data_IF_097756239236
#
_entry.id   IF_097756239236
#
_cell.length_a   1.000
_cell.length_b   1.000
_cell.length_c   1.000
_cell.angle_alpha   90.00
_cell.angle_beta   90.00
_cell.angle_gamma   90.00
#
_symmetry.space_group_name_H-M   'P 1'
#
loop_
_entity.id
_entity.type
_entity.pdbx_description
1 polymer ?
#
# COMPACT_ATOMS: atom_id res chain seq x y z
N UNK A 1 -11.21 7.44 -2.62
CA UNK A 1 -13.07 7.99 -2.19
C UNK A 1 -13.00 7.08 -0.69
N UNK A 2 -12.67 5.84 -0.63
CA UNK A 2 -12.99 5.62 0.07
C UNK A 2 -12.26 5.91 1.81
N UNK A 3 -10.77 6.51 1.46
CA UNK A 3 -10.29 6.89 2.86
C UNK A 3 -10.85 7.67 3.13
N UNK A 4 -11.06 9.03 2.23
CA UNK A 4 -11.87 10.57 2.45
C UNK A 4 -13.25 9.73 3.20
N UNK A 5 -14.04 8.67 2.98
CA UNK A 5 -15.35 8.92 3.32
C UNK A 5 -14.84 8.59 5.16
N UNK A 6 -13.89 7.28 5.00
CA UNK A 6 -13.58 7.15 6.30
C UNK A 6 -13.08 8.48 7.64
N UNK A 7 -12.10 9.08 6.81
CA UNK A 7 -12.21 10.26 7.30
C UNK A 7 -13.28 11.01 7.74
N UNK A 8 -14.02 11.62 6.77
CA UNK A 8 -15.04 12.11 7.10
C UNK A 8 -15.99 11.72 8.10
N UNK A 9 -16.08 10.07 8.42
CA UNK A 9 -16.81 9.50 10.05
C UNK A 9 -15.63 9.68 11.46
N UNK A 10 -14.70 10.31 11.03
CA UNK A 10 -13.53 10.71 11.97
C UNK A 10 -12.47 9.96 12.78
N UNK A 11 -12.83 8.40 11.87
CA UNK A 11 -11.49 7.64 11.88
C UNK A 11 -10.18 7.60 10.74
N UNK A 12 -9.22 7.32 11.32
CA UNK A 12 -8.11 6.86 10.45
C UNK A 12 -7.84 5.09 10.51
N UNK A 13 -7.61 4.60 9.45
CA UNK A 13 -7.79 3.17 8.81
C UNK A 13 -6.32 2.80 10.14
N UNK A 14 -5.30 3.47 10.26
CA UNK A 14 -3.98 2.77 10.96
C UNK A 14 -3.38 1.73 10.55
N UNK A 15 -3.88 1.26 9.23
CA UNK A 15 -3.20 0.00 8.56
C UNK A 15 -3.54 -0.04 7.33
N UNK A 16 -3.08 1.09 6.19
CA UNK A 16 -3.72 1.33 5.12
C UNK A 16 -2.42 0.72 4.30
N UNK A 17 -2.54 -0.50 3.44
CA UNK A 17 -2.09 -0.69 2.36
C UNK A 17 -2.47 -2.22 1.50
N UNK A 18 -1.97 -1.96 0.39
CA UNK A 18 -2.76 -3.27 -1.04
C UNK A 18 -3.24 -4.62 -0.22
N UNK A 19 -2.40 -5.09 0.94
CA UNK A 19 -3.03 -6.14 1.67
C UNK A 19 -4.90 -5.96 2.32
N UNK A 20 -4.97 -4.40 2.71
CA UNK A 20 -6.25 -4.58 3.03
C UNK A 20 -7.10 -3.93 2.00
N UNK A 21 -6.73 -3.82 0.62
CA UNK A 21 -7.75 -3.22 -0.40
C UNK A 21 -7.66 -4.32 -1.45
N UNK A 22 -9.10 -5.19 -1.33
CA UNK A 22 -9.80 -6.38 -1.75
C UNK A 22 -10.84 -5.67 -2.99
N UNK A 23 -10.45 -6.62 -4.11
CA UNK A 23 -11.59 -6.73 -5.62
C UNK A 23 -12.59 -7.20 -4.78
N UNK A 24 -13.51 -6.42 -4.94
CA UNK A 24 -15.04 -7.29 -5.06
C UNK A 24 -15.18 -8.15 -5.92
N UNK A 25 -15.88 -9.82 -5.79
CA UNK A 25 -15.83 -10.84 -6.77
C UNK A 25 -17.00 -10.20 -7.58
N UNK A 26 -17.18 -10.90 -8.78
CA UNK A 26 -18.16 -10.28 -9.98
C UNK A 26 -19.50 -11.30 -9.87
N UNK A 27 -19.35 -12.29 -8.93
CA UNK A 27 -20.42 -13.13 -8.76
C UNK A 27 -20.69 -13.19 -6.73
N UNK A 28 -21.68 -13.58 -6.55
CA UNK A 28 -22.32 -14.21 -5.15
C UNK A 28 -21.65 -15.53 -4.77
N UNK A 29 -21.15 -15.70 -3.73
CA UNK A 29 -20.45 -16.92 -3.37
C UNK A 29 -21.94 -17.07 -2.41
N UNK A 30 -22.64 -16.59 -1.93
CA UNK A 30 -23.31 -17.21 -0.84
C UNK A 30 -24.50 -18.17 -2.03
N UNK A 31 -25.09 -17.85 -3.08
CA UNK A 31 -25.78 -19.04 -3.67
C UNK A 31 -25.52 -20.04 -4.56
N UNK A 32 -23.90 -20.66 -4.50
CA UNK A 32 -23.44 -21.97 -5.11
C UNK A 32 -23.62 -22.45 -4.16
N UNK A 33 -24.34 -23.91 -4.35
CA UNK A 33 -24.18 -24.78 -3.80
C UNK A 33 -22.42 -25.19 -3.52
N UNK A 34 -21.87 -26.31 -2.32
CA UNK A 34 -20.80 -26.67 -2.21
C UNK A 34 -20.34 -27.57 -3.46
N UNK A 35 -21.09 -28.37 -4.38
CA UNK A 35 -21.08 -29.38 -5.13
C UNK A 35 -20.58 -28.24 -6.35
N UNK A 36 -21.47 -27.15 -6.66
CA UNK A 36 -20.92 -25.72 -7.43
C UNK A 36 -19.98 -25.58 -7.60
N UNK A 37 -19.02 -24.81 -6.23
CA UNK A 37 -18.02 -24.23 -5.35
C UNK A 37 -17.04 -25.44 -6.36
N UNK A 38 -16.83 -26.64 -5.97
CA UNK A 38 -15.91 -27.90 -5.86
C UNK A 38 -15.77 -28.32 -7.59
N UNK A 39 -17.09 -27.47 -8.45
CA UNK A 39 -16.97 -27.95 -9.72
C UNK A 39 -15.74 -26.71 -10.27
N UNK A 40 -16.21 -25.60 -10.06
CA UNK A 40 -15.69 -24.59 -10.16
C UNK A 40 -13.64 -24.11 -9.91
N UNK A 41 -13.71 -24.74 -8.91
CA UNK A 41 -12.48 -24.07 -7.95
C UNK A 41 -11.76 -25.48 -7.79
N UNK A 42 -12.26 -26.80 -7.67
CA UNK A 42 -11.96 -28.10 -7.55
C UNK A 42 -12.06 -28.33 -5.69
N UNK A 43 -11.84 -29.78 -5.69
CA UNK A 43 -11.86 -29.80 -4.07
C UNK A 43 -11.26 -29.59 -3.15
N UNK A 44 -11.58 -29.22 -1.73
CA UNK A 44 -10.50 -28.93 -0.93
C UNK A 44 -9.37 -29.53 -1.01
N UNK A 45 -8.10 -28.92 -0.95
CA UNK A 45 -6.70 -29.80 -0.98
C UNK A 45 -6.14 -30.00 0.48
N UNK A 46 -6.36 -30.68 1.04
CA UNK A 46 -6.40 -31.06 2.35
C UNK A 46 -4.59 -31.22 2.78
N UNK A 47 -3.95 -30.53 4.05
CA UNK A 47 -2.86 -30.78 4.51
C UNK A 47 -2.39 -31.71 5.47
N UNK A 48 -2.14 -32.59 5.86
CA UNK A 48 -2.12 -33.02 7.23
C UNK A 48 -1.16 -32.44 8.23
N UNK A 49 -1.57 -32.54 9.32
CA UNK A 49 -0.80 -31.48 10.40
C UNK A 49 -0.14 -33.11 11.45
N UNK A 50 1.45 -32.41 10.95
CA UNK A 50 2.34 -32.95 11.58
C UNK A 50 2.96 -32.19 13.17
N UNK A 51 3.12 -33.04 13.92
CA UNK A 51 3.83 -32.28 15.32
C UNK A 51 5.21 -32.49 14.92
N UNK A 52 5.89 -31.06 15.60
CA UNK A 52 7.30 -31.24 15.16
C UNK A 52 7.92 -31.67 16.12
N UNK A 53 7.86 -32.32 16.92
CA UNK A 53 8.46 -33.98 17.50
C UNK A 53 8.06 -35.00 17.37
N UNK A 54 8.00 -35.16 15.75
CA UNK A 54 7.72 -36.60 15.49
C UNK A 54 6.67 -37.27 15.91
N UNK A 55 5.54 -37.39 17.17
CA UNK A 55 4.57 -37.94 17.28
C UNK A 55 3.39 -37.78 16.69
N UNK A 56 2.58 -38.80 17.07
CA UNK A 56 1.42 -38.94 16.69
C UNK A 56 0.23 -37.94 16.81
N UNK A 57 -0.26 -37.81 15.33
CA UNK A 57 -1.30 -36.21 16.01
C UNK A 57 -2.47 -36.31 16.75
N UNK A 58 -2.98 -37.96 16.60
CA UNK A 58 -4.23 -38.26 17.38
C UNK A 58 -3.88 -38.61 19.27
N UNK A 59 -3.16 -38.05 19.31
CA UNK A 59 -2.63 -38.24 20.83
C UNK A 59 -3.01 -36.40 21.43
N UNK A 60 -3.50 -36.16 21.08
CA UNK A 60 -4.38 -34.46 21.06
C UNK A 60 -5.34 -34.20 21.41
N UNK A 61 -6.51 -33.83 22.26
CA UNK A 61 -7.76 -33.78 22.22
C UNK A 61 -8.06 -32.88 21.27
N UNK A 62 -8.96 -32.53 20.46
CA UNK A 62 -9.34 -31.25 19.48
C UNK A 62 -8.92 -30.75 18.53
N UNK A 63 -7.46 -31.53 18.07
CA UNK A 63 -7.12 -30.83 16.90
C UNK A 63 -6.96 -32.17 15.69
N UNK A 64 -7.74 -31.08 14.88
CA UNK A 64 -7.95 -32.19 13.55
C UNK A 64 -6.55 -32.70 12.63
N UNK A 65 -6.81 -34.18 12.03
CA UNK A 65 -5.62 -34.62 11.48
C UNK A 65 -5.01 -33.25 10.25
N UNK A 66 -5.73 -32.90 9.60
CA UNK A 66 -5.52 -31.94 8.58
C UNK A 66 -6.26 -30.35 8.71
N UNK A 67 -5.66 -30.00 7.64
CA UNK A 67 -5.59 -28.31 7.40
C UNK A 67 -6.16 -28.42 6.08
N UNK A 68 -7.25 -27.27 5.50
CA UNK A 68 -7.81 -27.39 4.43
C UNK A 68 -7.09 -25.89 4.14
N UNK A 69 -6.28 -25.75 2.41
CA UNK A 69 -5.25 -24.92 2.06
C UNK A 69 -6.42 -24.28 1.47
N UNK A 70 -6.29 -22.48 1.89
CA UNK A 70 -7.19 -21.45 1.28
C UNK A 70 -7.01 -21.97 -0.51
N UNK A 71 -8.54 -21.76 -1.03
CA UNK A 71 -8.30 -22.02 -2.30
C UNK A 71 -8.15 -20.17 -3.07
N UNK A 72 -7.11 -19.93 -4.18
CA UNK A 72 -6.45 -19.35 -4.79
C UNK A 72 -7.63 -18.68 -5.73
N UNK A 73 -8.43 -17.41 -5.54
CA UNK A 73 -9.23 -16.69 -6.63
C UNK A 73 -8.43 -15.71 -7.27
N UNK A 74 -7.23 -15.68 -7.51
CA UNK A 74 -6.37 -14.44 -8.04
C UNK A 74 -6.49 -14.95 -9.58
N UNK A 75 -6.39 -14.10 -10.67
CA UNK A 75 -6.25 -13.94 -12.19
C UNK A 75 -5.46 -13.25 -11.91
N UNK A 76 -4.77 -12.92 -13.58
CA UNK A 76 -3.91 -12.24 -14.25
C UNK A 76 -4.30 -10.75 -14.18
N UNK A 77 -3.99 -9.56 -13.84
CA UNK A 77 -3.92 -7.87 -14.17
C UNK A 77 -4.35 -7.80 -15.05
N UNK A 78 -3.99 -8.53 -16.63
CA UNK A 78 -4.68 -7.79 -17.80
C UNK A 78 -5.70 -8.39 -17.52
N UNK A 79 -6.13 -9.68 -17.52
CA UNK A 79 -7.64 -10.42 -17.63
C UNK A 79 -8.95 -9.71 -16.82
N UNK A 80 -8.48 -8.80 -15.50
CA UNK A 80 -9.40 -7.67 -15.01
C UNK A 80 -9.97 -6.62 -15.63
N UNK A 81 -11.05 -6.82 -16.44
CA UNK A 81 -11.97 -5.52 -16.35
C UNK A 81 -12.17 -4.57 -15.76
N UNK A 82 -12.29 -3.30 -16.13
CA UNK A 82 -12.66 -1.75 -15.72
C UNK A 82 -14.39 -1.92 -14.90
N UNK A 83 -15.05 -2.87 -15.56
CA UNK A 83 -16.27 -3.18 -14.47
C UNK A 83 -15.46 -4.44 -13.19
N UNK A 84 -15.15 -4.81 -12.95
CA UNK A 84 -14.79 -5.60 -12.07
C UNK A 84 -13.57 -5.01 -11.21
N UNK A 85 -13.12 -3.97 -11.45
CA UNK A 85 -12.18 -3.27 -10.58
C UNK A 85 -12.86 -2.93 -9.52
N UNK A 86 -14.06 -3.35 -8.70
CA UNK A 86 -14.30 -2.85 -7.58
C UNK A 86 -13.65 -2.90 -6.55
N UNK A 87 -12.61 -1.91 -6.02
CA UNK A 87 -12.16 -1.95 -4.80
C UNK A 87 -12.98 -1.27 -3.62
N UNK A 88 -12.68 -2.17 -2.42
CA UNK A 88 -13.30 -2.25 -1.29
C UNK A 88 -11.85 -2.08 -0.31
N UNK A 89 -12.03 -1.25 0.70
CA UNK A 89 -10.88 -0.96 2.08
C UNK A 89 -11.50 -1.90 3.06
N UNK A 90 -10.96 -2.60 2.85
CA UNK A 90 -11.25 -3.54 4.26
C UNK A 90 -10.07 -3.45 5.60
N UNK A 91 -10.50 -4.48 6.30
CA UNK A 91 -9.68 -4.74 8.15
C UNK A 91 -9.46 -2.96 8.72
N UNK A 92 -10.83 -3.02 9.28
CA UNK A 92 -11.07 -1.96 10.48
C UNK A 92 -10.11 -2.36 11.50
N UNK A 93 -9.66 -3.61 11.57
CA UNK A 93 -9.44 -3.93 12.97
C UNK A 93 -8.87 -2.99 13.89
N UNK A 94 -7.81 -2.38 13.07
CA UNK A 94 -6.90 -1.31 14.16
C UNK A 94 -7.28 -0.19 13.90
N UNK A 95 -8.62 0.44 13.32
CA UNK A 95 -9.00 1.76 13.33
C UNK A 95 -9.15 2.44 13.95
N UNK A 96 -8.90 3.97 14.40
CA UNK A 96 -8.56 4.97 15.51
C UNK A 96 -9.66 6.25 15.34
N UNK A 97 -10.10 6.62 16.09
CA UNK A 97 -10.63 7.98 16.22
C UNK A 97 -9.55 9.09 17.19
N UNK A 98 -8.71 10.04 15.99
CA UNK A 98 -7.62 10.42 16.42
C UNK A 98 -7.98 11.50 17.63
N UNK A 99 -9.44 12.37 17.63
CA UNK A 99 -10.19 12.88 18.58
C UNK A 99 -10.39 12.14 20.01
N UNK A 100 -10.47 11.09 19.99
CA UNK A 100 -11.05 10.22 21.32
C UNK A 100 -9.27 9.49 21.99
N UNK A 101 -8.77 9.11 20.85
CA UNK A 101 -8.11 8.16 21.20
C UNK A 101 -6.87 8.33 20.75
N UNK A 102 -5.45 8.33 21.36
CA UNK A 102 -4.31 9.12 20.84
C UNK A 102 -3.54 7.51 20.51
N UNK A 103 -2.92 7.29 19.01
CA UNK A 103 -2.26 6.48 18.79
C UNK A 103 -0.78 6.53 18.84
N UNK A 104 0.12 5.97 19.38
CA UNK A 104 1.08 6.37 18.91
C UNK A 104 2.25 5.02 17.73
N UNK A 105 1.72 4.33 18.09
CA UNK A 105 1.87 3.03 16.98
C UNK A 105 1.31 2.67 15.24
N UNK A 106 2.18 2.40 14.50
CA UNK A 106 1.17 2.03 12.83
C UNK A 106 1.76 0.69 12.81
N UNK A 107 0.62 0.33 12.64
CA UNK A 107 0.60 -1.23 12.06
C UNK A 107 0.81 -1.54 10.59
N UNK A 108 0.42 -0.50 9.86
CA UNK A 108 1.05 -0.51 8.47
C UNK A 108 2.60 -1.17 8.23
N UNK A 109 2.65 -1.67 7.18
CA UNK A 109 4.21 -2.74 6.76
C UNK A 109 5.15 -1.88 6.58
N UNK A 110 6.17 -1.79 6.93
CA UNK A 110 7.30 -0.54 7.29
C UNK A 110 7.45 0.50 5.77
N UNK A 111 7.43 -0.05 4.38
CA UNK A 111 7.30 0.35 3.06
C UNK A 111 6.16 1.07 2.79
N UNK A 112 5.37 1.41 3.74
CA UNK A 112 4.08 2.08 3.51
C UNK A 112 3.78 2.84 4.81
N UNK A 113 4.50 2.75 5.61
CA UNK A 113 4.46 3.65 7.25
C UNK A 113 5.00 4.84 6.89
N UNK A 114 4.12 5.81 7.77
CA UNK A 114 4.22 6.89 7.71
C UNK A 114 5.74 7.25 8.66
N UNK A 115 6.54 8.14 8.05
CA UNK A 115 8.30 8.48 8.69
C UNK A 115 7.97 9.17 10.27
N UNK A 116 6.74 9.92 10.62
CA UNK A 116 6.74 10.05 12.20
C UNK A 116 6.64 8.94 12.93
N UNK A 117 5.78 8.03 12.50
CA UNK A 117 5.85 6.81 13.32
C UNK A 117 7.43 6.15 13.94
N UNK A 118 8.96 6.75 13.26
CA UNK A 118 9.98 6.44 13.46
C UNK A 118 10.70 7.57 14.00
N UNK A 119 10.52 8.88 13.74
CA UNK A 119 11.01 10.24 14.00
C UNK A 119 10.26 10.79 15.20
N UNK A 120 9.22 10.42 15.40
CA UNK A 120 8.63 11.38 16.95
C UNK A 120 7.29 10.16 17.30
N UNK A 121 8.09 9.06 17.40
CA UNK A 121 7.13 7.76 18.18
C UNK A 121 6.60 8.41 19.75
N UNK A 122 6.91 9.52 20.02
CA UNK A 122 5.50 9.99 21.25
C UNK A 122 4.69 10.73 20.74
N UNK A 123 4.13 11.33 19.85
CA UNK A 123 3.28 12.12 18.64
C UNK A 123 2.26 11.19 18.44
N UNK A 124 1.04 11.70 18.61
CA UNK A 124 0.01 10.78 18.44
C UNK A 124 -0.38 10.72 16.50
N UNK A 125 -0.26 9.58 15.70
CA UNK A 125 -0.37 9.22 14.43
C UNK A 125 -1.86 9.66 14.33
N UNK A 126 -2.01 10.85 13.56
CA UNK A 126 -3.79 11.33 12.24
C UNK A 126 -4.31 10.86 11.55
N UNK A 127 -5.33 11.73 10.66
CA UNK A 127 -5.54 11.11 8.86
C UNK A 127 -4.70 11.00 8.22
N UNK A 128 -3.28 12.26 8.70
CA UNK A 128 -2.38 12.43 7.70
C UNK A 128 -1.13 11.16 7.63
N UNK A 129 -1.61 10.22 8.47
CA UNK A 129 -1.05 9.07 8.68
C UNK A 129 -1.19 8.13 7.67
N UNK A 130 -2.48 8.17 7.30
CA UNK A 130 -3.02 7.32 6.09
C UNK A 130 -3.02 7.87 4.68
N UNK A 131 -2.68 9.03 4.81
CA UNK A 131 -2.29 10.09 3.12
C UNK A 131 -1.22 9.68 2.81
N UNK A 132 0.02 9.20 4.49
CA UNK A 132 1.10 8.68 2.93
C UNK A 132 0.80 7.60 2.30
N UNK A 133 0.40 6.60 3.38
CA UNK A 133 0.32 4.84 3.06
C UNK A 133 -0.54 5.36 2.24
N UNK A 134 -1.64 5.84 1.69
CA UNK A 134 -2.51 5.89 0.66
C UNK A 134 -1.80 6.13 -0.66
N UNK A 135 -0.35 7.02 -0.64
CA UNK A 135 0.33 7.80 -1.72
C UNK A 135 0.90 6.65 -2.47
N UNK A 136 1.77 5.57 -1.11
CA UNK A 136 3.02 4.71 -1.64
C UNK A 136 1.63 3.79 -2.58
N UNK A 137 0.89 3.75 -1.68
CA UNK A 137 0.03 2.44 -2.58
C UNK A 137 -0.94 2.85 -3.44
N UNK A 138 -0.99 4.16 -4.12
CA UNK A 138 -1.21 4.45 -5.33
C UNK A 138 -0.25 4.21 -6.09
N UNK A 139 0.95 4.54 -5.78
CA UNK A 139 2.24 4.70 -6.81
C UNK A 139 2.66 3.08 -6.97
N UNK A 140 2.44 2.11 -5.97
CA UNK A 140 2.35 0.45 -6.14
C UNK A 140 1.33 0.35 -7.12
N UNK A 141 0.45 0.90 -7.00
CA UNK A 141 -1.10 0.43 -8.33
C UNK A 141 -0.60 0.50 -9.64
N UNK A 142 -0.02 1.73 -10.11
CA UNK A 142 0.60 2.10 -11.15
C UNK A 142 1.41 1.76 -11.62
N UNK A 143 2.53 1.81 -10.56
CA UNK A 143 4.14 0.49 -11.30
C UNK A 143 3.73 -0.66 -10.25
N UNK A 144 4.98 -1.60 -11.44
CA UNK A 144 5.33 -2.89 -11.31
C UNK A 144 5.70 -3.33 -9.91
N UNK A 145 6.07 -2.21 -9.22
CA UNK A 145 7.31 -2.40 -7.52
C UNK A 145 6.66 -1.59 -6.62
N UNK A 146 6.81 -1.51 -5.42
CA UNK A 146 6.72 -0.58 -4.32
C UNK A 146 7.44 0.37 -4.58
N UNK A 147 6.67 1.65 -4.05
CA UNK A 147 7.43 3.16 -3.81
C UNK A 147 8.98 3.20 -3.05
N UNK A 148 8.61 2.01 -2.00
CA UNK A 148 10.18 1.54 -1.20
C UNK A 148 10.05 0.22 -1.39
N UNK A 149 11.50 -0.07 -1.37
CA UNK A 149 12.20 -1.59 -1.67
C UNK A 149 12.10 -2.16 -0.10
N UNK A 150 11.58 -2.92 -0.27
CA UNK A 150 11.62 -3.77 1.65
C UNK A 150 11.46 -4.97 2.07
N UNK A 151 11.68 -6.03 0.73
CA UNK A 151 11.31 -7.43 1.95
C UNK A 151 12.72 -7.52 2.34
N UNK A 152 12.44 -7.65 3.97
CA UNK A 152 13.27 -7.84 5.02
C UNK A 152 14.47 -6.89 4.88
N UNK A 153 13.84 -5.37 4.97
CA UNK A 153 14.44 -4.27 4.99
C UNK A 153 14.17 -3.66 6.50
N UNK A 154 15.62 -3.06 7.19
CA UNK A 154 15.53 -2.04 8.36
C UNK A 154 14.95 -1.03 8.41
N UNK A 155 14.26 -0.13 9.27
CA UNK A 155 13.88 1.14 9.57
C UNK A 155 14.70 1.92 8.80
N UNK A 156 16.29 2.10 8.98
CA UNK A 156 16.63 3.33 9.05
C UNK A 156 17.19 3.11 7.35
N UNK A 157 17.20 1.70 6.70
CA UNK A 157 17.03 1.69 4.90
C UNK A 157 16.38 2.19 4.33
N UNK A 158 14.64 1.88 4.68
CA UNK A 158 13.54 2.19 4.61
C UNK A 158 13.65 4.07 4.73
N UNK A 159 14.27 4.89 5.72
CA UNK A 159 14.63 6.04 5.85
C UNK A 159 15.59 6.85 4.69
N UNK A 160 16.63 5.91 4.33
CA UNK A 160 17.73 6.12 3.52
C UNK A 160 16.99 6.39 1.95
N UNK A 161 16.33 5.52 1.74
CA UNK A 161 15.44 5.26 0.23
C UNK A 161 14.66 5.99 0.57
N UNK A 162 13.74 6.87 1.23
CA UNK A 162 13.01 7.80 1.65
C UNK A 162 13.38 9.77 1.18
N UNK A 163 15.29 9.62 1.66
CA UNK A 163 15.32 10.37 1.81
C UNK A 163 16.41 11.07 0.26
N UNK A 164 16.62 9.76 -0.14
CA UNK A 164 16.85 9.75 -1.77
C UNK A 164 15.93 9.79 -2.88
N UNK A 165 14.77 10.29 -2.32
CA UNK A 165 13.36 9.90 -3.19
C UNK A 165 12.82 11.39 -2.79
N UNK A 166 12.73 12.04 -1.93
CA UNK A 166 12.13 13.14 -1.42
C UNK A 166 13.14 14.21 -0.65
N UNK A 167 14.55 13.52 -1.05
CA UNK A 167 15.45 14.88 -0.56
C UNK A 167 15.82 14.91 1.67
N UNK A 168 16.30 15.78 1.71
CA UNK A 168 16.38 15.55 3.73
C UNK A 168 15.40 16.04 4.37
N UNK A 169 14.97 15.36 5.26
CA UNK A 169 13.87 15.32 6.21
C UNK A 169 14.07 16.46 7.01
N UNK A 170 13.09 17.51 7.59
CA UNK A 170 13.25 18.46 8.34
C UNK A 170 14.13 18.38 9.72
N UNK A 171 15.18 19.25 9.89
CA UNK A 171 16.76 19.45 10.46
C UNK A 171 16.10 18.51 11.50
N UNK A 172 15.56 19.03 12.50
CA UNK A 172 15.29 17.90 13.99
C UNK A 172 14.82 16.64 13.93
N UNK A 173 14.68 16.26 12.19
CA UNK A 173 14.52 14.59 12.36
C UNK A 173 16.12 13.87 11.73
N UNK A 174 16.58 14.60 10.92
CA UNK A 174 17.77 14.48 10.57
C UNK A 174 19.07 14.19 11.54
N UNK A 175 18.65 15.17 12.24
CA UNK A 175 19.82 15.37 13.47
C UNK A 175 19.51 13.98 14.21
N UNK A 176 18.43 13.43 14.69
CA UNK A 176 18.22 12.35 15.52
C UNK A 176 18.27 11.37 14.89
N UNK A 177 18.61 11.25 13.89
CA UNK A 177 18.96 9.52 12.90
C UNK A 177 20.36 9.57 12.92
N UNK A 178 20.15 8.76 13.91
CA UNK A 178 21.79 8.05 14.89
C UNK A 178 22.60 7.33 13.38
N UNK A 179 22.22 6.73 12.89
CA UNK A 179 22.63 5.24 11.93
C UNK A 179 22.33 6.19 10.74
N UNK A 180 22.29 7.27 10.57
CA UNK A 180 22.17 7.88 9.11
C UNK A 180 23.78 8.46 8.35
N UNK A 181 24.66 8.67 9.23
CA UNK A 181 25.94 8.23 8.74
C UNK A 181 26.53 7.05 8.23
N UNK A 182 25.90 5.91 8.08
CA UNK A 182 26.21 4.52 6.82
C UNK A 182 25.55 4.82 5.59
N UNK A 183 24.65 5.99 5.56
CA UNK A 183 24.36 6.36 4.08
C UNK A 183 24.51 7.95 3.56
N UNK A 184 24.55 8.76 4.62
CA UNK A 184 25.32 9.64 4.09
C UNK A 184 26.29 10.47 5.12
N UNK A 185 27.12 11.19 4.41
CA UNK A 185 28.54 12.23 5.20
C UNK A 185 27.74 13.53 6.54
N UNK A 186 28.71 13.74 6.39
CA UNK A 186 28.53 15.07 7.46
C UNK A 186 27.83 16.45 6.83
N UNK A 187 27.84 16.93 5.87
CA UNK A 187 27.37 17.60 5.19
C UNK A 187 26.02 16.86 3.80
N UNK A 188 25.31 15.59 4.67
CA UNK A 188 24.56 15.18 4.28
C UNK A 188 24.74 14.75 2.77
N UNK A 189 25.89 14.74 2.17
CA UNK A 189 25.47 13.96 0.80
C UNK A 189 25.66 12.16 1.05
N UNK A 190 25.19 12.29 -0.14
CA UNK A 190 25.19 10.60 -0.37
C UNK A 190 26.16 9.51 -0.50
N UNK A 191 26.40 8.94 0.31
CA UNK A 191 28.04 7.93 0.32
C UNK A 191 27.64 6.84 -0.71
N UNK A 192 26.24 6.49 -1.23
CA UNK A 192 26.26 5.67 -2.53
C UNK A 192 26.38 6.41 -3.44
N UNK A 193 26.70 5.26 -4.76
CA UNK A 193 26.87 5.55 -6.27
C UNK A 193 25.32 6.52 -6.58
N UNK A 194 25.65 7.45 -7.97
CA UNK A 194 24.11 7.67 -8.32
C UNK A 194 23.51 6.63 -8.93
N UNK A 195 23.63 5.59 -9.12
CA UNK A 195 23.20 4.18 -9.68
C UNK A 195 22.23 3.60 -8.92
N UNK A 196 22.87 3.60 -7.54
CA UNK A 196 22.20 3.21 -6.37
C UNK A 196 20.86 4.43 -6.27
N UNK A 197 20.65 5.47 -6.27
CA UNK A 197 19.70 6.35 -6.01
C UNK A 197 19.09 6.65 -7.19
N UNK A 198 17.82 6.28 -6.66
CA UNK A 198 16.22 6.59 -6.67
C UNK A 198 15.54 7.41 -7.09
N UNK A 199 15.30 8.50 -7.77
CA UNK A 199 14.51 9.57 -7.54
C UNK A 199 13.34 9.07 -8.45
N UNK A 200 12.37 10.74 -8.04
CA UNK A 200 10.98 10.37 -8.61
C UNK A 200 10.71 10.29 -9.87
N UNK A 201 11.61 10.51 -10.79
CA UNK A 201 11.84 10.71 -12.25
C UNK A 201 11.92 8.98 -12.69
N UNK A 202 13.18 8.91 -12.21
CA UNK A 202 13.84 7.34 -12.11
C UNK A 202 13.21 6.11 -12.07
N UNK A 203 12.29 5.79 -10.47
CA UNK A 203 11.09 5.65 -10.26
C UNK A 203 10.37 5.52 -11.30
N UNK A 204 9.52 6.40 -11.63
CA UNK A 204 8.36 6.71 -12.47
C UNK A 204 9.08 6.03 -14.22
N UNK A 205 9.44 6.57 -15.12
CA UNK A 205 10.56 6.15 -16.09
C UNK A 205 10.57 4.66 -15.81
N UNK A 206 10.70 3.75 -14.67
CA UNK A 206 11.28 2.46 -15.16
C UNK A 206 10.19 1.92 -14.31
N UNK A 207 9.34 2.10 -13.65
CA UNK A 207 8.43 0.95 -12.53
C UNK A 207 6.95 1.55 -13.33
N UNK A 208 7.09 2.76 -13.75
CA UNK A 208 5.66 2.72 -14.05
C UNK A 208 5.55 2.61 -15.32
N UNK A 209 6.51 3.56 -16.29
CA UNK A 209 6.42 3.74 -17.79
C UNK A 209 7.23 2.43 -18.61
N UNK A 210 8.21 1.78 -18.00
CA UNK A 210 9.01 0.51 -18.60
C UNK A 210 8.68 -0.17 -19.08
N UNK A 211 7.74 -0.82 -18.34
CA UNK A 211 7.06 -2.15 -18.62
C UNK A 211 5.47 -2.07 -19.37
N UNK A 212 4.98 -1.06 -19.62
CA UNK A 212 3.52 -0.45 -20.39
C UNK A 212 4.04 -1.03 -22.15
N UNK A 213 5.29 -0.29 -22.66
CA UNK A 213 5.13 -0.71 -23.82
C UNK A 213 5.08 -2.70 -24.04
N UNK A 214 5.88 -3.55 -23.16
CA UNK A 214 5.58 -4.79 -23.49
C UNK A 214 4.39 -5.30 -23.21
N UNK A 215 3.64 -4.37 -22.03
CA UNK A 215 2.18 -4.91 -21.75
C UNK A 215 1.34 -4.63 -22.99
N UNK A 216 1.19 -3.47 -24.15
CA UNK A 216 0.49 -3.16 -24.63
C UNK A 216 -0.56 -2.27 -24.85
N UNK A 217 0.21 -1.30 -23.36
CA UNK A 217 -0.64 0.07 -22.84
C UNK A 217 0.13 0.88 -23.02
N UNK A 218 -0.07 2.18 -23.34
CA UNK A 218 0.24 3.34 -23.56
C UNK A 218 0.99 4.00 -22.50
N UNK A 219 1.89 4.81 -22.75
CA UNK A 219 2.70 5.22 -21.90
C UNK A 219 2.00 6.12 -21.21
N UNK A 220 1.97 7.08 -19.71
CA UNK A 220 2.41 7.85 -19.17
C UNK A 220 2.23 8.74 -19.62
N UNK A 221 1.56 9.56 -20.84
CA UNK A 221 1.78 11.52 -20.74
C UNK A 221 2.89 11.89 -19.69
N UNK A 222 3.52 12.74 -20.31
CA UNK A 222 4.56 14.24 -19.62
C UNK A 222 3.34 14.82 -18.40
N UNK A 223 1.93 15.53 -19.03
CA UNK A 223 1.30 16.01 -18.23
C UNK A 223 0.66 15.02 -17.30
N UNK A 224 0.08 14.14 -17.42
CA UNK A 224 -0.14 13.30 -16.47
C UNK A 224 0.55 12.48 -15.30
N UNK A 225 2.01 12.40 -15.65
CA UNK A 225 3.23 12.53 -15.17
C UNK A 225 3.09 13.58 -14.13
N UNK A 226 3.33 14.21 -14.34
CA UNK A 226 3.48 16.19 -13.61
C UNK A 226 2.54 16.37 -12.68
N UNK A 227 1.00 15.67 -13.11
CA UNK A 227 -0.02 15.73 -11.95
C UNK A 227 0.02 14.92 -10.84
N UNK A 228 0.45 13.47 -11.48
CA UNK A 228 0.68 12.80 -10.79
C UNK A 228 1.74 12.69 -9.70
N UNK A 229 3.37 12.87 -10.18
CA UNK A 229 4.07 13.57 -9.15
C UNK A 229 4.09 14.67 -7.97
N UNK A 230 3.25 15.51 -8.36
CA UNK A 230 2.69 16.70 -8.00
C UNK A 230 1.62 16.20 -6.57
N UNK A 231 1.43 15.08 -7.17
CA UNK A 231 0.32 14.56 -6.03
C UNK A 231 0.45 14.06 -5.38
N UNK A 232 1.48 12.99 -5.59
CA UNK A 232 2.23 12.35 -4.74
C UNK A 232 3.30 12.95 -3.77
N UNK A 233 4.29 14.02 -4.18
CA UNK A 233 4.99 14.27 -3.40
C UNK A 233 4.10 14.95 -2.37
N UNK A 234 2.97 15.95 -2.25
CA UNK A 234 2.09 16.44 -1.27
C UNK A 234 1.73 15.34 -0.35
N UNK A 235 1.09 14.20 -0.81
CA UNK A 235 0.60 13.48 -0.37
C UNK A 235 1.83 12.94 1.15
N UNK A 236 3.07 12.33 0.53
CA UNK A 236 4.02 12.07 0.92
C UNK A 236 5.24 13.46 1.32
N UNK A 237 4.81 14.43 1.90
CA UNK A 237 5.41 15.27 3.07
C UNK A 237 6.09 14.61 3.98
N UNK A 238 7.19 15.36 4.60
CA UNK A 238 8.23 14.34 5.61
C UNK A 238 6.89 14.55 6.66
N UNK A 239 6.50 16.05 6.97
CA UNK A 239 5.54 16.54 8.55
C UNK A 239 3.75 16.11 8.07
N UNK A 240 3.49 15.56 8.97
CA UNK A 240 1.72 15.40 8.86
C UNK A 240 1.11 16.30 8.58
N UNK A 241 1.70 17.95 8.95
CA UNK A 241 0.66 18.75 8.78
C UNK A 241 0.66 19.41 7.65
N UNK A 242 1.64 19.33 7.09
CA UNK A 242 1.96 19.39 4.81
C UNK A 242 1.25 18.85 4.30
N UNK A 243 0.64 17.45 4.68
CA UNK A 243 -0.20 16.75 3.74
C UNK A 243 -1.47 16.85 3.85
N UNK A 244 -2.35 16.72 2.42
CA UNK A 244 -3.00 16.71 2.41
C UNK A 244 -4.15 16.37 2.97
N UNK A 245 -5.35 16.81 3.54
CA UNK A 245 -6.83 15.93 3.60
C UNK A 245 -6.88 15.24 2.37
N UNK A 246 -8.00 13.91 2.93
CA UNK A 246 -8.36 12.86 1.80
C UNK A 246 -9.25 13.51 0.80
N UNK A 247 -10.15 14.15 1.77
CA UNK A 247 -11.22 15.37 0.76
C UNK A 247 -10.34 16.36 -0.49
N UNK A 248 -8.93 16.88 -0.17
CA UNK A 248 -8.35 18.04 -1.01
C UNK A 248 -7.81 17.07 -2.11
N UNK A 249 -7.13 15.52 -1.76
CA UNK A 249 -6.53 14.99 -2.64
C UNK A 249 -7.73 14.54 -3.52
N UNK A 250 -9.20 14.28 -3.78
CA UNK A 250 -9.98 14.43 -4.67
C UNK A 250 -9.87 15.29 -5.52
N UNK A 251 -9.80 16.72 -4.84
CA UNK A 251 -9.49 18.03 -5.49
C UNK A 251 -8.87 18.08 -6.90
N UNK A 252 -7.63 17.52 -6.62
CA UNK A 252 -6.24 17.15 -7.47
C UNK A 252 -6.66 17.19 -8.90
N UNK A 253 -5.20 17.71 -9.76
CA UNK A 253 -5.36 18.05 -11.22
C UNK A 253 -5.76 16.51 -11.47
N UNK A 254 -4.74 15.61 -11.50
CA UNK A 254 -4.65 14.20 -11.69
C UNK A 254 -5.64 13.50 -11.52
N UNK A 255 -6.68 13.80 -9.99
CA UNK A 255 -8.05 13.43 -9.50
C UNK A 255 -8.74 13.77 -11.03
N UNK A 256 -9.47 15.11 -11.04
CA UNK A 256 -10.02 15.46 -11.78
C UNK A 256 -10.04 15.07 -13.27
N UNK A 257 -9.10 15.23 -13.74
CA UNK A 257 -8.70 15.04 -14.96
C UNK A 257 -8.08 13.43 -15.58
N UNK A 258 -8.14 12.15 -14.65
CA UNK A 258 -7.71 10.99 -14.83
C UNK A 258 -8.22 10.05 -14.39
N UNK A 259 -8.01 10.06 -12.83
CA UNK A 259 -8.68 8.93 -11.92
C UNK A 259 -10.00 8.76 -11.62
N UNK A 260 -10.58 10.23 -11.49
CA UNK A 260 -12.28 10.08 -11.34
C UNK A 260 -12.68 9.82 -12.71
N UNK A 261 -12.43 10.45 -14.12
CA UNK A 261 -12.85 10.34 -15.24
C UNK A 261 -12.82 8.83 -15.52
N UNK A 262 -11.79 8.05 -15.27
CA UNK A 262 -11.63 6.59 -15.05
C UNK A 262 -12.35 5.72 -14.52
N UNK A 263 -12.17 6.36 -13.59
CA UNK A 263 -13.49 5.13 -12.72
C UNK A 263 -15.25 5.65 -12.92
N UNK A 264 -15.22 6.54 -12.69
CA UNK A 264 -16.66 6.98 -13.47
C UNK A 264 -17.00 5.79 -14.79
N UNK A 265 -16.02 5.72 -15.66
CA UNK A 265 -15.87 4.92 -16.96
C UNK A 265 -16.54 3.38 -16.62
N UNK A 266 -15.35 2.97 -15.56
CA UNK A 266 -15.07 1.94 -15.04
C UNK A 266 -16.85 1.32 -14.04
N UNK A 267 -17.29 2.38 -13.23
CA UNK A 267 -18.95 2.34 -12.74
C UNK A 267 -20.27 1.95 -13.38
N UNK A 268 -19.78 2.50 -14.90
CA UNK A 268 -20.98 2.13 -15.94
C UNK A 268 -20.81 1.15 -15.70
N UNK A 269 -19.61 0.30 -16.16
CA UNK A 269 -19.54 -1.17 -16.30
C UNK A 269 -19.73 -1.91 -15.16
N UNK A 270 -19.75 -1.59 -14.41
CA UNK A 270 -20.19 -2.13 -13.21
C UNK A 270 -21.80 -2.71 -13.13
N UNK A 271 -21.95 -3.98 -13.85
CA UNK A 271 -22.93 -4.59 -13.61
C UNK A 271 -23.45 -5.72 -12.10
#
# INVERSE_FOLDING_TARGET
>A
MAVSFVHSQGYAHGDLHLGNCMLQLPYSLSNPSVEQLYAKFGAPELEPIVRSDGKPTSSTPGVRPYVVKPMWLGIPSDELTAGEAKLLLTDFGVAFRPSEKSRFQSYAPLVVRPPEAFFEPTAPLSFASDIWSLGCSIFEILGHRSLIDGIITPQDEITAQLVHLQGHPPSDWWDKWELRSKWFDETGKPLSNERDMWSWDRRFDEWVNGLRPSCGTDMVKDDEKAALLELLRWMLAWKPADRPRAVDVLETAWMKHWALPAYAKGRKAWK
#
